data_IF_986677806400
#
_entry.id   IF_986677806400
#
_cell.length_a   1.000
_cell.length_b   1.000
_cell.length_c   1.000
_cell.angle_alpha   90.00
_cell.angle_beta   90.00
_cell.angle_gamma   90.00
#
_symmetry.space_group_name_H-M   'P 1'
#
loop_
_entity.id
_entity.type
_entity.pdbx_description
1 polymer ?
#
# COMPACT_ATOMS: atom_id res chain seq x y z
N UNK A 1 -19.31 10.39 35.13
CA UNK A 1 -18.57 9.33 33.97
C UNK A 1 -17.78 9.70 33.04
N UNK A 2 -16.47 9.90 33.76
CA UNK A 2 -15.55 10.51 32.63
C UNK A 2 -14.93 9.20 31.93
N UNK A 3 -13.86 10.39 30.74
CA UNK A 3 -13.01 9.35 30.00
C UNK A 3 -12.39 8.05 30.26
N UNK A 4 -11.60 8.79 31.65
CA UNK A 4 -10.37 7.51 32.56
C UNK A 4 -11.59 6.75 32.73
N UNK A 5 -12.77 6.94 33.33
CA UNK A 5 -13.83 5.77 33.90
C UNK A 5 -14.04 4.76 32.92
N UNK A 6 -14.32 5.27 31.36
CA UNK A 6 -15.07 4.74 30.61
C UNK A 6 -13.30 3.64 30.09
N UNK A 7 -12.58 4.31 30.27
CA UNK A 7 -11.07 3.33 29.97
C UNK A 7 -10.78 2.19 30.62
N UNK A 8 -10.94 2.84 31.89
CA UNK A 8 -10.90 1.38 33.42
C UNK A 8 -11.74 0.53 33.50
N UNK A 9 -12.83 0.86 33.00
CA UNK A 9 -14.35 0.13 32.84
C UNK A 9 -13.69 -0.88 31.24
N UNK A 10 -12.88 -0.46 30.75
CA UNK A 10 -12.69 -1.78 29.75
C UNK A 10 -11.76 -2.86 30.23
N UNK A 11 -12.10 -3.62 30.14
CA UNK A 11 -11.06 -4.96 30.42
C UNK A 11 -10.03 -5.15 29.12
N UNK A 12 -9.40 -4.34 28.63
CA UNK A 12 -8.20 -4.37 27.38
C UNK A 12 -7.58 -5.52 27.92
N UNK A 13 -7.14 -6.57 26.69
CA UNK A 13 -6.58 -7.52 27.27
C UNK A 13 -4.74 -7.33 27.24
N UNK A 14 -4.31 -8.26 28.30
CA UNK A 14 -2.68 -7.68 29.05
C UNK A 14 -2.06 -8.07 27.48
N UNK A 15 -1.39 -7.03 27.27
CA UNK A 15 -0.26 -6.82 25.79
C UNK A 15 0.80 -7.80 26.35
N UNK A 16 1.23 -9.01 26.24
CA UNK A 16 2.64 -9.99 26.88
C UNK A 16 3.32 -9.81 25.44
N UNK A 17 4.21 -8.75 26.15
CA UNK A 17 5.34 -8.71 25.42
C UNK A 17 6.90 -9.96 25.35
N UNK A 18 6.40 -10.95 24.13
CA UNK A 18 8.05 -11.99 24.38
C UNK A 18 9.37 -11.40 24.31
N UNK A 19 9.73 -12.17 25.66
CA UNK A 19 11.52 -12.15 25.93
C UNK A 19 12.44 -12.29 25.13
N UNK A 20 11.99 -13.54 24.10
CA UNK A 20 12.71 -14.44 23.02
C UNK A 20 12.80 -14.01 21.86
N UNK A 21 13.17 -14.11 20.19
CA UNK A 21 13.37 -13.84 19.30
C UNK A 21 12.27 -14.99 18.95
N UNK A 22 12.31 -16.28 19.32
CA UNK A 22 11.10 -17.15 18.69
C UNK A 22 9.76 -17.03 19.20
N UNK A 23 9.71 -16.38 20.52
CA UNK A 23 8.59 -15.51 21.15
C UNK A 23 7.98 -14.52 20.13
N UNK A 24 8.78 -13.64 19.95
CA UNK A 24 8.32 -12.69 19.32
C UNK A 24 7.51 -12.73 17.62
N UNK A 25 8.47 -13.99 17.30
CA UNK A 25 8.14 -14.52 15.70
C UNK A 25 6.43 -15.48 15.81
N UNK A 26 6.17 -15.87 16.81
CA UNK A 26 4.91 -16.55 16.91
C UNK A 26 4.15 -15.60 17.23
N UNK A 27 4.60 -14.22 18.27
CA UNK A 27 3.50 -13.27 18.52
C UNK A 27 3.26 -12.91 17.34
N UNK A 28 4.16 -12.22 16.84
CA UNK A 28 4.00 -11.43 15.08
C UNK A 28 3.24 -12.53 14.03
N UNK A 29 3.03 -13.70 14.22
CA UNK A 29 2.11 -14.61 12.96
C UNK A 29 0.70 -14.58 13.78
N UNK A 30 0.66 -14.37 15.09
CA UNK A 30 -0.75 -14.18 15.75
C UNK A 30 -1.39 -12.69 15.27
N UNK A 31 -0.43 -11.76 16.07
CA UNK A 31 -0.87 -10.59 15.69
C UNK A 31 -1.61 -10.13 13.96
N UNK A 32 -0.87 -11.05 13.20
CA UNK A 32 -0.82 -10.80 11.69
C UNK A 32 -2.57 -11.92 11.59
N UNK A 33 -2.29 -13.26 11.68
CA UNK A 33 -3.75 -13.20 11.49
C UNK A 33 -4.65 -12.44 11.92
N UNK A 34 -4.78 -12.38 13.38
CA UNK A 34 -5.54 -11.35 14.03
C UNK A 34 -6.37 -10.19 13.27
N UNK A 35 -5.17 -9.87 12.47
CA UNK A 35 -5.36 -8.51 12.08
C UNK A 35 -5.80 -8.78 10.21
N UNK A 36 -5.03 -9.81 10.01
CA UNK A 36 -5.76 -10.08 8.57
C UNK A 36 -7.45 -10.60 8.90
N UNK A 37 -7.27 -10.90 9.78
CA UNK A 37 -8.62 -11.59 10.34
C UNK A 37 -9.99 -10.47 10.42
N UNK A 38 -9.65 -9.51 11.25
CA UNK A 38 -10.54 -8.67 11.92
C UNK A 38 -10.40 -7.11 11.20
N UNK A 39 -9.27 -7.19 10.83
CA UNK A 39 -9.68 -5.47 10.36
C UNK A 39 -9.11 -5.56 9.15
N UNK A 40 -8.17 -5.88 8.40
CA UNK A 40 -7.59 -5.81 7.04
C UNK A 40 -7.50 -6.11 6.02
N UNK A 41 -8.61 -7.50 6.55
CA UNK A 41 -8.70 -8.58 5.13
C UNK A 41 -7.43 -9.32 5.06
N UNK A 42 -7.67 -10.17 4.23
CA UNK A 42 -6.44 -11.37 3.66
C UNK A 42 -5.51 -10.96 2.05
N UNK A 43 -4.37 -10.47 2.31
CA UNK A 43 -3.48 -10.39 1.21
C UNK A 43 -4.04 -11.39 0.06
N UNK A 44 -4.52 -10.50 -1.18
CA UNK A 44 -4.74 -11.21 -2.48
C UNK A 44 -3.03 -11.88 -3.02
N UNK A 45 -3.44 -13.31 -3.64
CA UNK A 45 -2.60 -13.65 -3.89
C UNK A 45 -1.44 -12.88 -5.38
N UNK A 46 -0.39 -12.88 -5.25
CA UNK A 46 -0.14 -12.38 -6.45
C UNK A 46 -0.12 -12.36 -7.72
N UNK A 47 -0.39 -11.09 -8.69
CA UNK A 47 -0.92 -11.28 -9.96
C UNK A 47 -0.07 -12.10 -11.12
N UNK A 48 -0.95 -12.51 -11.45
CA UNK A 48 0.06 -13.70 -12.95
C UNK A 48 0.95 -12.98 -13.56
N UNK A 49 0.88 -12.13 -14.03
CA UNK A 49 1.69 -10.67 -14.80
C UNK A 49 1.60 -9.10 -13.74
N UNK A 50 2.88 -9.01 -14.06
CA UNK A 50 3.39 -7.33 -14.00
C UNK A 50 3.79 -6.41 -14.81
N UNK A 51 3.30 -5.53 -15.24
CA UNK A 51 4.05 -4.85 -16.79
C UNK A 51 3.95 -3.11 -16.27
N UNK A 52 4.95 -2.75 -16.33
CA UNK A 52 5.57 -0.92 -15.99
C UNK A 52 5.67 -0.85 -17.31
N UNK A 53 4.94 0.40 -17.72
CA UNK A 53 5.35 1.18 -18.85
C UNK A 53 5.65 2.75 -18.11
N UNK A 54 6.76 3.41 -18.46
CA UNK A 54 7.12 4.45 -18.71
C UNK A 54 6.24 5.53 -19.42
N UNK A 55 5.98 6.66 -19.11
CA UNK A 55 4.68 7.08 -20.20
C UNK A 55 5.64 8.48 -20.16
N UNK A 56 6.18 9.13 -19.32
CA UNK A 56 7.38 10.72 -18.93
C UNK A 56 7.59 10.39 -18.26
N UNK A 57 9.38 11.70 -18.44
CA UNK A 57 10.18 11.97 -17.27
C UNK A 57 9.88 13.51 -17.02
N UNK A 58 10.17 13.99 -15.82
CA UNK A 58 10.91 15.25 -15.81
C UNK A 58 12.18 14.88 -15.40
N UNK A 59 13.33 15.29 -15.99
CA UNK A 59 14.29 15.26 -15.85
C UNK A 59 14.98 16.62 -14.93
N UNK A 60 14.24 17.35 -14.49
CA UNK A 60 14.31 18.89 -14.08
C UNK A 60 13.43 18.73 -12.58
N UNK A 61 13.19 17.82 -12.22
CA UNK A 61 12.81 17.69 -10.78
C UNK A 61 13.41 17.25 -9.83
N UNK A 62 13.39 18.05 -8.48
CA UNK A 62 14.17 18.06 -7.89
C UNK A 62 15.73 18.85 -7.91
N UNK A 63 15.52 20.24 -8.91
CA UNK A 63 16.54 20.71 -9.41
C UNK A 63 17.66 19.46 -10.23
N UNK A 64 17.04 18.17 -11.02
CA UNK A 64 17.86 17.32 -11.39
C UNK A 64 18.37 16.40 -10.35
N UNK A 65 18.47 16.47 -9.11
CA UNK A 65 18.60 15.27 -8.53
C UNK A 65 18.11 14.09 -8.58
N UNK A 66 16.95 14.30 -8.92
CA UNK A 66 16.09 12.87 -8.97
C UNK A 66 14.96 13.17 -10.15
N UNK A 67 15.37 12.14 -11.17
CA UNK A 67 14.05 12.43 -12.06
C UNK A 67 13.23 12.02 -11.47
N UNK A 68 11.69 12.79 -12.05
CA UNK A 68 10.47 12.07 -11.57
C UNK A 68 9.89 11.21 -13.11
N UNK A 69 9.93 9.58 -12.65
CA UNK A 69 9.10 9.14 -13.77
C UNK A 69 7.55 9.15 -13.60
N UNK A 70 7.15 9.06 -14.72
CA UNK A 70 5.34 8.83 -14.82
C UNK A 70 5.30 7.55 -15.28
N UNK A 71 5.06 6.51 -14.40
CA UNK A 71 4.94 4.86 -14.62
C UNK A 71 3.19 4.52 -14.87
N UNK A 72 2.85 3.87 -15.70
CA UNK A 72 1.50 3.09 -15.54
C UNK A 72 1.91 1.56 -15.71
N UNK A 73 1.71 1.39 -13.98
CA UNK A 73 1.48 -0.27 -13.91
C UNK A 73 0.09 -1.59 -14.05
N UNK A 74 0.80 -1.88 -14.43
CA UNK A 74 -0.94 -3.42 -15.35
C UNK A 74 -0.46 -4.42 -14.59
N UNK A 75 -1.33 -4.97 -13.99
CA UNK A 75 -1.36 -6.51 -13.66
C UNK A 75 -2.41 -7.07 -14.14
N UNK A 76 -2.07 -8.31 -14.17
CA UNK A 76 -2.67 -9.11 -14.97
C UNK A 76 -3.51 -9.98 -13.81
N UNK A 77 -4.58 -10.05 -13.41
CA UNK A 77 -5.74 -10.94 -12.45
C UNK A 77 -6.20 -11.94 -13.41
N UNK A 78 -6.88 -12.60 -12.73
CA UNK A 78 -7.94 -14.38 -13.35
C UNK A 78 -8.89 -13.65 -14.57
N UNK A 79 -9.17 -12.19 -13.98
CA UNK A 79 -10.84 -11.80 -14.81
C UNK A 79 -10.68 -10.52 -15.82
N UNK A 80 -9.00 -10.29 -15.90
CA UNK A 80 -8.22 -9.39 -16.88
C UNK A 80 -7.65 -8.66 -16.50
N UNK A 81 -7.15 -7.25 -16.89
CA UNK A 81 -6.04 -6.32 -16.45
C UNK A 81 -6.59 -4.92 -15.63
N UNK A 82 -5.84 -4.56 -14.98
CA UNK A 82 -6.32 -3.52 -13.89
C UNK A 82 -5.12 -2.30 -14.19
N UNK A 83 -5.16 -1.20 -14.50
CA UNK A 83 -3.86 -0.16 -14.66
C UNK A 83 -3.95 0.88 -14.02
N UNK A 84 -2.67 1.62 -13.19
CA UNK A 84 -3.29 2.16 -12.16
C UNK A 84 -2.01 2.98 -13.13
N UNK A 85 -2.00 4.59 -12.26
CA UNK A 85 -0.17 4.95 -12.34
C UNK A 85 0.75 5.31 -11.04
N UNK A 86 1.24 5.44 -11.28
CA UNK A 86 3.08 5.55 -10.02
C UNK A 86 3.46 6.67 -10.75
N UNK A 87 3.95 7.34 -9.95
CA UNK A 87 5.06 8.34 -9.80
C UNK A 87 6.07 8.09 -8.96
N UNK A 88 7.48 8.26 -10.09
CA UNK A 88 8.58 7.42 -9.39
C UNK A 88 9.59 8.50 -9.30
N UNK A 89 10.13 8.95 -8.10
CA UNK A 89 11.56 10.16 -7.85
C UNK A 89 12.48 8.97 -7.54
N UNK A 90 13.51 8.90 -8.39
CA UNK A 90 15.13 8.23 -8.34
C UNK A 90 16.26 9.03 -7.82
N UNK A 91 16.43 9.05 -6.97
CA UNK A 91 17.83 9.87 -6.83
C UNK A 91 19.35 9.55 -7.91
N UNK A 92 20.03 10.44 -8.31
CA UNK A 92 20.46 9.86 -9.61
C UNK A 92 22.02 9.51 -8.97
N UNK A 93 22.64 9.81 -8.03
CA UNK A 93 23.84 9.93 -6.95
C UNK A 93 23.78 8.59 -6.41
N UNK A 94 22.14 7.67 -6.25
CA UNK A 94 22.16 6.97 -4.78
C UNK A 94 21.97 5.48 -5.41
N UNK A 95 22.67 4.47 -6.22
CA UNK A 95 21.58 2.97 -6.84
C UNK A 95 22.86 2.50 -6.36
N UNK A 96 22.51 0.78 -5.64
CA UNK A 96 20.65 1.05 -5.33
C UNK A 96 20.46 1.51 -4.46
N UNK A 97 19.53 2.18 -4.23
CA UNK A 97 18.80 2.61 -2.96
C UNK A 97 17.40 2.47 -2.87
N UNK A 98 17.38 2.79 -0.79
CA UNK A 98 16.17 2.37 -0.53
C UNK A 98 14.89 2.63 -1.29
N UNK A 99 13.57 2.48 -1.14
CA UNK A 99 12.47 2.64 -1.94
C UNK A 99 11.45 3.30 -0.70
N UNK A 100 10.74 4.10 -0.27
CA UNK A 100 9.65 4.10 0.00
C UNK A 100 8.16 4.20 -0.73
N UNK A 101 7.54 3.92 -0.17
CA UNK A 101 6.09 3.73 -1.26
C UNK A 101 4.90 4.30 -0.24
N UNK A 102 4.51 5.61 -0.96
CA UNK A 102 3.49 6.66 -0.46
C UNK A 102 1.85 6.36 -1.41
N UNK A 103 1.05 6.01 -0.17
CA UNK A 103 -0.19 6.21 -1.06
C UNK A 103 -0.48 7.49 -0.70
N UNK A 104 -0.99 8.07 -1.68
CA UNK A 104 -1.59 9.51 -1.78
C UNK A 104 -2.91 9.36 -1.22
N UNK A 105 -3.68 10.34 -0.76
CA UNK A 105 -4.86 10.53 -0.64
C UNK A 105 -5.52 11.90 -1.55
N UNK A 106 -4.55 12.52 -2.56
CA UNK A 106 -4.41 13.55 -3.70
C UNK A 106 -4.10 12.84 -4.78
N UNK A 107 -4.88 13.58 -5.91
CA UNK A 107 -4.72 13.35 -7.05
C UNK A 107 -3.21 13.77 -7.93
N UNK A 108 -2.91 14.83 -7.14
CA UNK A 108 -1.94 15.51 -7.31
C UNK A 108 -0.82 14.82 -7.17
N UNK A 109 0.47 13.94 -7.73
CA UNK A 109 1.60 13.54 -7.77
C UNK A 109 2.73 13.91 -8.44
N UNK A 110 3.75 14.22 -7.30
CA UNK A 110 4.30 13.17 -5.90
C UNK A 110 2.76 14.69 -4.66
N UNK A 111 2.53 14.05 -3.85
CA UNK A 111 1.89 15.28 -2.79
C UNK A 111 2.56 16.10 -2.77
N UNK A 112 2.27 17.17 -2.64
CA UNK A 112 2.92 18.59 -2.11
C UNK A 112 3.26 18.27 -0.51
N UNK A 113 2.73 17.73 0.47
CA UNK A 113 3.09 17.37 1.55
C UNK A 113 4.40 15.93 2.00
N UNK A 114 3.94 15.75 0.72
CA UNK A 114 5.74 14.08 0.75
C UNK A 114 6.79 15.09 0.33
N UNK A 115 7.62 14.84 1.57
CA UNK A 115 9.11 15.49 1.50
C UNK A 115 10.15 14.51 0.73
N UNK A 116 9.54 14.81 -1.01
CA UNK A 116 10.14 13.70 -1.80
C UNK A 116 11.48 14.46 -1.88
N UNK A 117 11.90 15.64 -2.23
CA UNK A 117 13.46 16.10 -2.24
C UNK A 117 14.22 15.88 -0.89
N UNK A 118 13.61 16.02 0.30
CA UNK A 118 14.35 15.88 1.56
C UNK A 118 14.60 14.47 1.57
N UNK A 119 13.62 12.97 0.88
CA UNK A 119 14.03 12.06 0.91
C UNK A 119 14.92 11.33 -0.12
N UNK A 120 15.37 11.86 -1.21
CA UNK A 120 15.93 11.59 -2.24
C UNK A 120 17.43 12.25 -2.01
N UNK A 121 17.46 13.13 -1.64
CA UNK A 121 19.09 14.02 -1.22
C UNK A 121 19.60 13.09 -0.12
N UNK A 122 18.73 12.88 0.67
CA UNK A 122 18.94 11.25 1.86
C UNK A 122 19.22 9.75 0.92
N UNK A 123 19.24 9.97 -0.65
CA UNK A 123 19.72 8.44 -0.87
C UNK A 123 18.39 7.62 -1.13
N UNK A 124 17.04 7.94 -1.18
CA UNK A 124 15.81 6.87 -1.22
C UNK A 124 15.33 7.53 -2.00
N UNK A 125 14.75 6.30 -2.72
CA UNK A 125 13.73 7.10 -4.14
C UNK A 125 12.38 6.88 -3.76
N UNK A 126 11.03 7.33 -4.27
CA UNK A 126 9.96 8.09 -3.26
C UNK A 126 9.05 6.89 -4.89
N UNK A 127 8.09 6.25 -4.48
CA UNK A 127 6.96 5.70 -5.56
C UNK A 127 5.87 6.27 -4.51
N UNK A 128 5.09 7.00 -5.29
CA UNK A 128 3.60 7.23 -4.89
C UNK A 128 2.65 6.93 -6.05
N UNK A 129 1.00 7.08 -5.53
CA UNK A 129 0.03 6.86 -6.46
C UNK A 129 -0.70 7.24 -5.28
N UNK A 130 -1.96 7.97 -6.13
CA UNK A 130 -3.08 8.12 -5.50
C UNK A 130 -4.39 6.76 -5.37
N UNK A 131 -4.76 6.79 -4.05
CA UNK A 131 -5.30 5.48 -3.43
C UNK A 131 -7.00 5.56 -4.45
N UNK A 132 -7.37 6.31 -5.11
CA UNK A 132 -8.77 6.79 -5.52
C UNK A 132 -8.11 6.32 -6.95
N UNK A 133 -6.83 6.07 -7.57
CA UNK A 133 -6.87 5.23 -8.44
C UNK A 133 -6.71 4.16 -9.03
N UNK A 134 -6.97 3.14 -7.79
CA UNK A 134 -6.73 2.03 -7.35
C UNK A 134 -7.82 1.08 -6.98
N UNK A 135 -8.73 2.02 -6.22
CA UNK A 135 -10.06 1.62 -5.62
C UNK A 135 -10.73 2.61 -4.66
N UNK A 136 -12.02 2.91 -5.14
CA UNK A 136 -13.01 3.94 -4.44
C UNK A 136 -13.14 4.09 -3.09
N UNK A 137 -12.65 4.90 -2.08
CA UNK A 137 -12.74 4.47 -0.59
C UNK A 137 -14.18 5.28 -0.45
N UNK A 138 -15.01 4.21 -0.50
CA UNK A 138 -16.72 4.05 -0.25
C UNK A 138 -16.71 2.56 0.14
N UNK A 139 -18.65 2.03 0.20
CA UNK A 139 -18.28 0.72 0.34
C UNK A 139 -18.79 0.19 -0.38
N UNK A 140 -18.74 0.51 -1.73
CA UNK A 140 -19.08 0.21 -2.76
C UNK A 140 -17.61 -0.83 -3.42
N UNK A 141 -17.48 -1.95 -2.99
CA UNK A 141 -16.52 -3.34 -3.44
C UNK A 141 -16.49 -3.69 -4.91
N UNK A 142 -17.32 -3.04 -5.85
CA UNK A 142 -17.38 -3.24 -7.30
C UNK A 142 -16.51 -2.10 -7.79
N UNK A 143 -15.72 -1.43 -7.94
CA UNK A 143 -14.81 -0.89 -8.79
C UNK A 143 -13.28 -0.81 -8.83
N UNK A 144 -12.71 -0.26 -9.34
CA UNK A 144 -11.16 -0.38 -9.29
C UNK A 144 -10.46 -1.64 -9.23
N UNK A 145 -9.56 -2.21 -8.23
CA UNK A 145 -8.87 -3.09 -8.17
C UNK A 145 -9.68 -3.97 -7.42
N UNK A 146 -10.70 -3.49 -6.30
CA UNK A 146 -11.33 -4.33 -5.58
C UNK A 146 -11.86 -4.80 -6.50
N UNK A 147 -12.89 -4.55 -7.51
CA UNK A 147 -13.66 -5.08 -8.43
C UNK A 147 -13.41 -6.08 -8.96
N UNK A 148 -11.86 -5.58 -9.78
CA UNK A 148 -10.92 -6.73 -10.40
C UNK A 148 -10.95 -8.09 -9.62
N UNK A 149 -10.62 -7.68 -8.37
CA UNK A 149 -9.95 -9.12 -7.01
C UNK A 149 -11.25 -9.84 -6.60
N UNK A 150 -13.02 -8.59 -7.20
CA UNK A 150 -14.08 -9.63 -6.56
C UNK A 150 -14.03 -9.28 -4.99
N UNK A 151 -13.47 -8.34 -4.31
CA UNK A 151 -13.56 -8.31 -2.71
C UNK A 151 -15.13 -8.21 -2.43
N UNK A 152 -14.67 -9.28 -1.16
CA UNK A 152 -16.43 -8.83 -0.19
C UNK A 152 -16.37 -7.75 0.44
N UNK A 153 -17.46 -6.90 0.83
CA UNK A 153 -17.48 -5.78 2.14
C UNK A 153 -16.61 -6.06 3.04
N UNK A 154 -16.05 -6.45 3.43
CA UNK A 154 -14.90 -7.51 4.58
C UNK A 154 -13.07 -7.04 4.03
N UNK A 155 -13.35 -6.86 2.48
CA UNK A 155 -11.75 -6.50 2.21
C UNK A 155 -11.40 -7.98 1.83
N UNK A 156 -12.12 -9.26 1.79
CA UNK A 156 -11.45 -10.97 1.84
C UNK A 156 -12.08 -11.07 -0.20
N UNK A 157 -11.12 -11.01 -0.53
CA UNK A 157 -10.67 -11.66 -1.68
C UNK A 157 -11.24 -13.36 -1.83
N UNK A 158 -12.71 -13.46 -2.99
CA UNK A 158 -13.83 -14.22 -2.73
C UNK A 158 -12.71 -16.00 -3.42
N UNK A 159 -11.70 -16.18 -2.90
CA UNK A 159 -11.60 -17.53 -3.07
C UNK A 159 -12.13 -18.85 -3.14
N UNK A 160 -13.65 -18.28 -3.19
CA UNK A 160 -14.68 -19.82 -3.30
C UNK A 160 -15.54 -19.73 -4.26
N UNK A 161 -15.62 -18.93 -4.99
CA UNK A 161 -16.29 -18.83 -6.05
C UNK A 161 -15.88 -20.12 -7.36
N UNK A 162 -15.54 -21.27 -6.68
CA UNK A 162 -15.15 -22.31 -8.05
C UNK A 162 -16.01 -22.01 -9.16
N UNK A 163 -15.93 -22.35 -10.26
CA UNK A 163 -16.67 -22.39 -11.21
C UNK A 163 -18.06 -23.12 -11.16
N UNK A 164 -19.37 -22.50 -10.60
CA UNK A 164 -20.34 -23.00 -11.01
C UNK A 164 -20.76 -23.75 -11.90
#
# INVERSE_FOLDING_TARGET
MTLQDMLEARALPAVNFPSTATGWWRRHMELQQLLCGEAYGRLPPPPQQLSVREVAVDERFCAGNAPLHQLRMTVTLPRGQFTFPVSLAVPTAHRPCPLVVFISFRPNMPDKYLPVEELTDRGWAVASFCYLNVTSDNSDFHDGLAGALEVDRYGNVNAHRGPG
#
